data_IF_892095779820
#
_entry.id   IF_892095779820
#
_cell.length_a   1.000
_cell.length_b   1.000
_cell.length_c   1.000
_cell.angle_alpha   90.00
_cell.angle_beta   90.00
_cell.angle_gamma   90.00
#
_symmetry.space_group_name_H-M   'P 1'
#
loop_
_entity.id
_entity.type
_entity.pdbx_description
1 polymer ?
#
# COMPACT_ATOMS: atom_id res chain seq x y z
N UNK A 1 -18.50 42.43 30.66
CA UNK A 1 -17.32 42.08 29.86
C UNK A 1 -17.67 41.36 29.17
N UNK A 2 -18.50 41.12 28.17
CA UNK A 2 -18.43 40.25 26.95
C UNK A 2 -17.55 38.98 26.37
N UNK A 3 -17.49 37.97 26.92
CA UNK A 3 -16.15 36.93 26.23
C UNK A 3 -16.13 37.25 24.27
N UNK A 4 -15.48 37.90 23.73
CA UNK A 4 -15.90 37.14 22.19
C UNK A 4 -15.11 36.11 22.17
N UNK A 5 -15.86 35.53 21.24
CA UNK A 5 -16.15 33.63 20.44
C UNK A 5 -14.56 33.58 19.61
N UNK A 6 -13.99 32.80 19.79
CA UNK A 6 -12.69 32.50 18.82
C UNK A 6 -12.59 32.82 17.72
N UNK A 7 -11.98 33.59 16.62
CA UNK A 7 -11.59 33.58 15.28
C UNK A 7 -11.81 32.43 14.91
N UNK A 8 -12.17 32.27 14.21
CA UNK A 8 -12.36 30.89 12.86
C UNK A 8 -10.88 31.21 12.07
N UNK A 9 -10.38 30.41 12.37
CA UNK A 9 -9.00 30.13 11.35
C UNK A 9 -9.39 29.69 10.03
N UNK A 10 -9.57 30.19 8.86
CA UNK A 10 -9.25 30.01 7.34
C UNK A 10 -8.95 28.93 7.40
N UNK A 11 -9.00 27.76 6.27
CA UNK A 11 -8.44 26.56 6.11
C UNK A 11 -7.79 26.80 4.59
N UNK A 12 -7.54 27.59 4.56
CA UNK A 12 -8.03 27.79 2.49
C UNK A 12 -6.15 27.87 2.58
N UNK A 13 -5.52 28.76 3.44
CA UNK A 13 -3.92 29.36 3.18
C UNK A 13 -3.29 28.61 2.38
N UNK A 14 -1.90 28.58 1.99
CA UNK A 14 -1.32 27.60 1.38
C UNK A 14 -0.48 26.91 2.82
N UNK A 15 0.16 25.93 2.78
CA UNK A 15 0.76 25.05 3.31
C UNK A 15 2.07 26.22 3.84
N UNK A 16 2.60 26.94 3.49
CA UNK A 16 3.77 27.53 4.08
C UNK A 16 3.27 28.29 5.19
N UNK A 17 2.08 29.41 4.88
CA UNK A 17 1.56 30.21 5.60
C UNK A 17 0.97 29.22 6.76
N UNK A 18 0.12 28.20 6.76
CA UNK A 18 -0.42 27.31 7.90
C UNK A 18 0.31 26.93 8.78
N UNK A 19 1.71 26.31 8.44
CA UNK A 19 2.19 25.53 9.34
C UNK A 19 3.18 26.58 10.43
N UNK A 20 3.27 28.11 9.76
CA UNK A 20 3.59 28.78 10.56
C UNK A 20 2.88 29.62 11.28
N UNK A 21 1.36 29.04 11.01
CA UNK A 21 0.69 29.61 11.85
C UNK A 21 -0.24 31.22 11.45
N UNK A 22 0.75 31.81 9.93
CA UNK A 22 0.26 33.12 9.96
C UNK A 22 -0.85 33.36 8.69
N UNK A 23 -1.59 34.21 8.87
CA UNK A 23 -2.75 34.40 7.77
C UNK A 23 -1.84 34.63 6.28
N UNK A 24 -2.94 33.60 5.31
CA UNK A 24 -2.17 33.42 4.16
C UNK A 24 -3.52 34.04 3.07
N UNK A 25 -2.71 35.42 2.28
CA UNK A 25 -3.43 36.23 1.25
C UNK A 25 -4.09 35.53 0.23
N UNK A 26 -4.19 34.45 0.17
CA UNK A 26 -4.73 33.44 -0.81
C UNK A 26 -4.64 33.37 -2.38
N UNK A 27 -3.45 34.60 -2.68
CA UNK A 27 -3.28 34.77 -4.34
C UNK A 27 -2.56 33.94 -4.96
N UNK A 28 -3.30 33.41 -5.65
CA UNK A 28 -2.77 32.24 -6.63
C UNK A 28 -1.56 32.89 -7.70
N UNK A 29 -0.22 32.53 -8.74
CA UNK A 29 -0.33 31.14 -8.07
C UNK A 29 0.38 31.10 -7.11
N UNK A 30 1.40 31.96 -6.20
CA UNK A 30 1.94 32.23 -5.15
C UNK A 30 1.68 33.64 -4.09
N UNK A 31 1.22 33.38 -3.08
CA UNK A 31 0.65 34.43 -2.08
C UNK A 31 1.77 35.44 -2.04
N UNK A 32 1.60 36.37 -1.20
CA UNK A 32 2.36 37.56 -1.81
C UNK A 32 3.66 37.36 -0.43
N UNK A 33 3.16 36.83 1.05
CA UNK A 33 4.44 36.37 1.84
C UNK A 33 5.13 35.49 1.36
N UNK A 34 4.85 34.31 0.76
CA UNK A 34 5.49 33.42 0.22
C UNK A 34 6.54 33.38 -1.17
N UNK A 35 6.41 34.95 -2.00
CA UNK A 35 6.91 35.56 -3.17
C UNK A 35 8.02 36.25 -2.34
N UNK A 36 7.57 37.15 -1.26
CA UNK A 36 8.44 37.91 -0.39
C UNK A 36 9.69 37.31 0.15
N UNK A 37 9.24 35.88 0.34
CA UNK A 37 10.53 35.47 0.91
C UNK A 37 11.11 34.08 0.45
N UNK A 38 10.50 34.06 -1.03
CA UNK A 38 11.54 32.78 -2.07
C UNK A 38 11.17 31.53 -1.90
N UNK A 39 9.82 31.41 -1.10
CA UNK A 39 9.05 29.94 -0.84
C UNK A 39 7.78 29.95 -2.01
N UNK A 40 7.98 28.27 -2.50
CA UNK A 40 6.99 28.02 -3.47
C UNK A 40 5.62 27.88 -2.71
N UNK A 41 4.56 28.42 -2.93
CA UNK A 41 2.98 27.67 -2.31
C UNK A 41 2.38 26.44 -2.77
N UNK A 42 2.30 25.65 -1.86
CA UNK A 42 1.30 24.70 -2.46
C UNK A 42 0.03 24.13 -1.71
N UNK A 43 -0.98 24.70 -2.53
CA UNK A 43 -2.43 24.97 -2.18
C UNK A 43 -3.35 23.35 -1.95
N UNK A 44 -1.92 22.47 -2.05
CA UNK A 44 -2.88 21.25 -2.21
C UNK A 44 -3.79 20.32 -0.97
N UNK A 45 -5.14 20.24 -0.95
CA UNK A 45 -5.49 19.94 0.34
C UNK A 45 -4.94 18.85 0.78
N UNK A 46 -4.43 19.05 2.33
CA UNK A 46 -3.91 18.05 3.41
C UNK A 46 -4.78 17.88 4.28
N UNK A 47 -5.07 16.38 4.45
CA UNK A 47 -5.85 15.66 5.30
C UNK A 47 -4.84 16.22 6.46
N UNK A 48 -5.38 16.26 7.96
CA UNK A 48 -5.05 16.73 9.28
C UNK A 48 -5.70 16.29 9.82
N UNK A 49 -5.41 14.56 10.39
CA UNK A 49 -5.98 13.94 11.45
C UNK A 49 -5.82 14.50 12.74
N UNK A 50 -6.81 15.18 13.19
CA UNK A 50 -6.23 15.63 14.67
C UNK A 50 -6.30 14.34 15.75
N UNK A 51 -5.45 14.43 16.80
CA UNK A 51 -5.16 13.41 17.45
C UNK A 51 -6.07 14.02 18.73
N UNK A 52 -6.93 12.57 18.24
CA UNK A 52 -8.08 12.00 19.64
C UNK A 52 -7.15 11.66 20.79
N UNK A 53 -7.32 12.51 21.83
CA UNK A 53 -6.85 12.41 23.18
C UNK A 53 -7.53 11.28 23.41
N UNK A 54 -6.93 9.71 23.68
CA UNK A 54 -7.36 8.69 24.30
C UNK A 54 -6.77 9.20 25.99
N UNK A 55 -7.91 9.49 26.67
CA UNK A 55 -7.20 9.18 28.42
C UNK A 55 -6.69 8.33 28.67
N UNK A 56 -5.87 8.52 28.93
CA UNK A 56 -4.49 7.28 29.73
C UNK A 56 -4.99 7.50 31.42
N UNK A 57 -5.79 5.97 31.47
CA UNK A 57 -5.34 5.31 32.98
C UNK A 57 -4.05 5.19 32.93
N UNK A 58 -3.20 5.61 33.66
CA UNK A 58 -1.80 5.50 33.99
C UNK A 58 -1.54 3.98 35.12
N UNK A 59 -0.85 3.51 34.08
CA UNK A 59 0.74 2.95 34.64
C UNK A 59 1.52 2.72 33.73
N UNK A 60 2.72 3.15 34.20
CA UNK A 60 4.18 3.42 34.03
C UNK A 60 4.54 1.89 33.92
N UNK A 61 5.32 1.01 32.43
CA UNK A 61 5.75 0.03 33.02
C UNK A 61 6.33 -0.05 31.71
N UNK A 62 7.62 0.21 31.62
CA UNK A 62 9.01 -0.32 30.75
C UNK A 62 9.30 -1.44 30.91
N UNK A 63 8.93 -2.38 29.56
CA UNK A 63 9.30 -3.78 29.76
C UNK A 63 10.77 -3.44 29.51
N UNK A 64 12.23 -3.62 30.48
CA UNK A 64 13.21 -4.56 30.30
C UNK A 64 12.82 -6.14 30.05
N UNK A 65 13.24 -6.70 28.91
CA UNK A 65 13.52 -8.16 28.54
C UNK A 65 14.51 -8.65 29.38
N UNK A 66 14.40 -9.96 30.43
CA UNK A 66 14.69 -11.13 30.82
C UNK A 66 13.81 -12.12 30.48
N UNK A 67 14.55 -13.23 30.03
CA UNK A 67 14.18 -14.69 29.54
C UNK A 67 14.04 -15.75 30.68
N UNK A 68 13.09 -16.32 30.57
CA UNK A 68 13.23 -17.55 31.65
C UNK A 68 12.24 -18.85 30.82
N UNK A 69 13.09 -19.67 30.63
CA UNK A 69 12.64 -21.47 30.68
C UNK A 69 11.73 -21.66 31.19
N UNK A 70 10.78 -22.26 30.45
CA UNK A 70 10.17 -23.64 30.61
C UNK A 70 10.28 -24.75 32.03
N UNK A 71 8.45 -24.25 32.15
CA UNK A 71 8.41 -25.84 33.82
C UNK A 71 7.30 -25.63 33.72
N UNK A 72 6.85 -27.33 33.39
CA UNK A 72 5.57 -27.80 33.47
C UNK A 72 4.83 -27.96 34.82
N UNK A 73 3.49 -27.68 35.23
CA UNK A 73 2.56 -28.79 36.27
C UNK A 73 1.59 -28.27 35.54
N UNK A 74 0.73 -29.55 35.60
CA UNK A 74 -0.45 -29.98 35.88
C UNK A 74 -1.28 -29.69 36.93
N UNK A 75 -2.49 -29.09 36.75
CA UNK A 75 -3.80 -29.47 37.84
C UNK A 75 -5.23 -28.69 37.77
N UNK A 76 -6.02 -29.75 36.81
CA UNK A 76 -7.53 -29.44 36.67
C UNK A 76 -8.15 -29.36 38.49
N UNK A 77 -9.07 -28.65 38.63
CA UNK A 77 -10.38 -29.68 38.81
C UNK A 77 -11.36 -28.89 38.38
N UNK A 78 -12.71 -30.14 37.91
CA UNK A 78 -14.04 -30.05 37.81
C UNK A 78 -14.98 -29.31 38.55
N UNK A 79 -16.04 -30.02 37.28
CA UNK A 79 -17.97 -29.13 37.99
C UNK A 79 -17.95 -27.52 38.62
N UNK A 80 -18.72 -26.87 38.13
CA UNK A 80 -20.48 -27.98 38.14
C UNK A 80 -21.75 -26.70 36.98
N UNK A 81 -22.43 -28.02 36.33
CA UNK A 81 -23.42 -27.39 35.52
C UNK A 81 -24.66 -26.39 35.93
N UNK A 82 -25.13 -25.99 35.32
CA UNK A 82 -26.78 -25.01 34.77
C UNK A 82 -26.91 -25.28 33.73
N UNK A 83 -27.89 -26.04 33.26
CA UNK A 83 -28.89 -25.55 32.57
C UNK A 83 -29.96 -24.93 31.77
N UNK A 84 -30.21 -23.72 30.76
CA UNK A 84 -31.69 -23.44 31.08
C UNK A 84 -31.30 -23.03 29.17
N UNK A 85 -32.09 -24.07 28.50
CA UNK A 85 -32.83 -23.61 27.45
C UNK A 85 -34.28 -22.81 27.51
N UNK A 86 -34.45 -22.03 26.95
CA UNK A 86 -35.36 -22.54 25.53
C UNK A 86 -35.25 -22.39 23.71
N UNK A 87 -35.72 -23.19 23.45
CA UNK A 87 -35.74 -23.41 22.13
C UNK A 87 -36.70 -22.34 21.15
N UNK A 88 -35.94 -21.65 20.60
CA UNK A 88 -37.13 -21.45 19.32
C UNK A 88 -36.56 -21.10 18.03
N UNK A 89 -36.98 -21.67 16.48
CA UNK A 89 -35.85 -22.46 15.27
C UNK A 89 -36.71 -21.09 14.48
N UNK A 90 -35.44 -20.39 13.73
CA UNK A 90 -34.69 -18.94 12.84
C UNK A 90 -36.07 -18.58 12.01
N UNK A 91 -36.64 -17.19 12.60
CA UNK A 91 -36.81 -16.69 10.87
C UNK A 91 -35.99 -16.21 10.75
N UNK A 92 -35.69 -16.12 9.07
CA UNK A 92 -35.37 -15.50 7.66
C UNK A 92 -35.78 -14.23 8.20
N UNK A 93 -35.00 -13.29 8.14
CA UNK A 93 -34.91 -12.31 7.61
C UNK A 93 -34.72 -12.02 6.31
N UNK A 94 -35.72 -11.55 5.61
CA UNK A 94 -35.74 -11.04 4.34
C UNK A 94 -34.90 -10.06 4.18
N UNK A 95 -34.00 -9.72 2.53
CA UNK A 95 -33.17 -8.63 2.14
C UNK A 95 -33.83 -7.29 2.50
N UNK A 96 -32.95 -6.43 3.30
CA UNK A 96 -33.11 -5.45 2.94
C UNK A 96 -32.56 -4.68 1.72
N UNK A 97 -32.93 -4.42 0.30
CA UNK A 97 -32.24 -3.75 -0.69
C UNK A 97 -32.21 -2.20 -0.16
N UNK A 98 -30.69 -1.75 -0.63
CA UNK A 98 -30.99 -0.70 0.11
C UNK A 98 -31.14 0.41 -0.82
N UNK A 99 -32.07 1.64 -0.71
CA UNK A 99 -32.56 2.71 -1.33
C UNK A 99 -31.35 3.47 -1.84
N UNK A 100 -31.09 3.07 -3.24
CA UNK A 100 -29.82 4.46 -3.68
C UNK A 100 -30.80 5.80 -4.15
N UNK A 101 -29.84 6.93 -3.70
CA UNK A 101 -29.76 7.82 -3.85
C UNK A 101 -28.94 8.20 -5.35
N UNK A 102 -30.59 8.18 -6.21
CA UNK A 102 -30.51 8.64 -7.17
C UNK A 102 -30.34 10.17 -7.40
N UNK A 103 -29.49 11.09 -8.16
CA UNK A 103 -29.07 10.72 -9.89
C UNK A 103 -28.66 11.52 -10.68
N UNK A 104 -27.69 11.80 -10.76
CA UNK A 104 -26.83 12.59 -11.77
C UNK A 104 -25.88 11.89 -12.42
N UNK A 105 -25.19 11.82 -13.92
CA UNK A 105 -24.47 11.34 -14.26
C UNK A 105 -23.07 12.34 -13.82
N UNK A 106 -22.48 12.14 -13.12
CA UNK A 106 -20.98 13.04 -12.97
C UNK A 106 -20.22 12.84 -14.50
N UNK A 107 -20.72 11.98 -15.17
CA UNK A 107 -20.21 12.25 -16.92
C UNK A 107 -21.35 11.40 -17.35
N UNK A 108 -21.62 11.93 -18.98
CA UNK A 108 -22.66 10.81 -19.32
C UNK A 108 -21.91 10.61 -20.63
N UNK A 109 -20.74 9.68 -20.26
CA UNK A 109 -19.76 9.12 -21.11
C UNK A 109 -20.68 7.08 -21.01
N UNK A 110 -21.22 6.75 -22.59
CA UNK A 110 -21.85 5.83 -22.73
C UNK A 110 -21.30 4.53 -22.26
N UNK A 111 -19.93 4.80 -22.44
CA UNK A 111 -19.08 3.07 -21.28
C UNK A 111 -18.98 3.67 -20.14
N UNK A 112 -19.97 4.11 -19.09
CA UNK A 112 -19.79 4.54 -17.70
C UNK A 112 -20.36 2.81 -17.17
N UNK A 113 -19.27 2.27 -16.63
CA UNK A 113 -19.24 0.74 -15.88
C UNK A 113 -20.31 1.47 -14.66
N UNK A 114 -21.41 0.54 -14.34
CA UNK A 114 -22.35 0.75 -13.35
C UNK A 114 -21.60 0.52 -11.40
N UNK A 115 -22.28 0.63 -10.41
CA UNK A 115 -21.43 -0.06 -9.18
C UNK A 115 -21.40 -1.80 -9.66
N UNK A 116 -22.35 -2.24 -9.75
CA UNK A 116 -22.55 -3.70 -9.97
C UNK A 116 -21.90 -4.64 -10.87
N UNK A 117 -21.29 -3.25 -12.60
CA UNK A 117 -20.52 -3.94 -13.39
C UNK A 117 -19.25 -4.02 -12.84
N UNK A 118 -18.27 -2.86 -11.78
CA UNK A 118 -17.19 -2.86 -10.99
C UNK A 118 -17.40 -3.68 -10.11
N UNK A 119 -18.20 -4.07 -9.06
CA UNK A 119 -18.51 -5.26 -8.29
C UNK A 119 -17.93 -6.64 -8.84
N UNK A 120 -18.84 -6.85 -9.53
CA UNK A 120 -18.25 -7.83 -10.80
C UNK A 120 -17.41 -8.35 -11.50
N UNK A 121 -16.01 -7.14 -12.13
CA UNK A 121 -15.23 -7.04 -12.02
C UNK A 121 -13.58 -7.29 -11.09
N UNK A 122 -14.29 -6.50 -9.66
CA UNK A 122 -13.24 -7.02 -8.66
C UNK A 122 -13.62 -8.56 -8.27
N UNK A 123 -14.93 -9.01 -8.02
CA UNK A 123 -14.41 -10.94 -7.89
C UNK A 123 -13.76 -11.25 -9.12
N UNK A 124 -13.85 -11.24 -9.82
CA UNK A 124 -12.85 -11.83 -11.02
C UNK A 124 -11.62 -11.27 -10.62
N UNK A 125 -11.39 -10.23 -10.72
CA UNK A 125 -10.13 -9.63 -10.74
C UNK A 125 -9.39 -9.01 -9.73
N UNK A 126 -9.63 -8.98 -8.52
CA UNK A 126 -9.52 -8.23 -6.82
C UNK A 126 -8.21 -8.94 -6.21
N UNK A 127 -8.51 -10.59 -6.68
CA UNK A 127 -6.98 -11.39 -5.99
C UNK A 127 -5.58 -10.66 -6.95
N UNK A 128 -5.70 -10.03 -7.96
CA UNK A 128 -4.51 -9.78 -8.93
C UNK A 128 -4.30 -7.83 -8.51
N UNK A 129 -5.41 -7.34 -7.86
CA UNK A 129 -5.27 -5.87 -7.15
C UNK A 129 -4.74 -5.68 -5.69
N UNK A 130 -5.31 -6.87 -5.08
CA UNK A 130 -4.64 -6.89 -3.67
C UNK A 130 -3.63 -7.80 -2.99
N UNK A 131 -3.19 -8.87 -4.11
CA UNK A 131 -1.99 -10.06 -3.83
C UNK A 131 -0.57 -9.00 -4.82
N UNK A 132 0.14 -9.49 -4.42
CA UNK A 132 1.56 -9.44 -4.91
C UNK A 132 2.09 -10.57 -5.38
N UNK A 133 1.43 -11.97 -4.69
CA UNK A 133 1.99 -13.10 -5.02
C UNK A 133 1.76 -13.40 -6.31
N UNK A 134 2.42 -14.14 -7.01
CA UNK A 134 2.53 -14.62 -8.22
C UNK A 134 1.35 -16.25 -8.81
N UNK A 135 0.64 -16.86 -7.50
CA UNK A 135 -0.33 -17.60 -7.54
C UNK A 135 -1.33 -17.56 -6.78
N UNK A 136 -2.21 -16.31 -6.71
CA UNK A 136 -3.19 -15.68 -5.56
C UNK A 136 -3.71 -16.84 -4.04
N UNK A 137 -2.79 -18.00 -3.93
CA UNK A 137 -3.22 -19.07 -3.20
C UNK A 137 -4.12 -18.57 -2.03
N UNK A 138 -3.68 -17.69 -1.87
CA UNK A 138 -4.09 -16.75 -0.36
C UNK A 138 -4.78 -14.98 -0.85
N UNK A 139 -5.27 -14.91 -1.50
CA UNK A 139 -5.65 -13.57 -1.35
C UNK A 139 -6.47 -12.97 -0.71
N UNK A 140 -6.26 -11.79 -0.13
CA UNK A 140 -7.49 -11.39 0.78
C UNK A 140 -8.65 -10.50 0.17
N UNK A 141 -8.85 -11.51 -1.11
CA UNK A 141 -10.22 -11.02 -1.70
C UNK A 141 -11.41 -11.39 -0.95
N UNK A 142 -11.93 -13.04 -0.59
CA UNK A 142 -13.29 -13.84 0.14
C UNK A 142 -13.09 -12.56 1.36
N UNK A 143 -11.82 -11.98 2.16
CA UNK A 143 -12.47 -11.05 3.53
C UNK A 143 -12.75 -10.16 3.07
N UNK A 144 -11.99 -9.51 1.54
CA UNK A 144 -12.84 -7.84 1.08
C UNK A 144 -14.02 -8.36 0.60
N UNK A 145 -14.92 -9.31 0.24
CA UNK A 145 -15.87 -9.42 -0.83
C UNK A 145 -17.09 -9.62 0.83
N UNK A 146 -16.73 -10.34 1.88
CA UNK A 146 -17.41 -10.64 2.98
C UNK A 146 -17.74 -9.68 3.71
N UNK A 147 -16.59 -8.37 3.79
CA UNK A 147 -16.52 -7.06 4.36
C UNK A 147 -17.86 -5.92 3.53
N UNK A 148 -17.88 -6.02 1.91
CA UNK A 148 -18.70 -5.34 1.13
C UNK A 148 -19.86 -5.66 1.40
N UNK A 149 -20.43 -6.88 1.73
CA UNK A 149 -21.73 -6.97 2.22
C UNK A 149 -22.11 -6.48 3.13
N UNK A 150 -21.11 -6.52 4.41
CA UNK A 150 -21.46 -5.84 5.23
C UNK A 150 -21.51 -4.34 5.75
N UNK A 151 -20.44 -3.52 5.11
CA UNK A 151 -19.98 -2.21 5.07
C UNK A 151 -19.64 -1.40 4.14
N UNK A 152 -20.81 -0.46 4.26
CA UNK A 152 -20.84 0.27 2.89
C UNK A 152 -19.95 1.43 2.20
N UNK A 153 -19.16 1.41 2.74
CA UNK A 153 -17.82 2.53 3.11
C UNK A 153 -16.54 1.42 2.67
N UNK A 154 -16.94 0.08 2.87
CA UNK A 154 -15.96 -0.63 1.83
C UNK A 154 -16.50 -1.09 0.40
N UNK A 155 -17.74 -1.44 0.29
CA UNK A 155 -17.97 -0.88 -1.06
C UNK A 155 -17.83 -0.18 -1.73
N UNK A 156 -17.75 1.51 -1.49
CA UNK A 156 -17.33 2.70 -1.65
C UNK A 156 -16.34 2.47 -2.27
N UNK A 157 -15.33 1.47 -1.36
CA UNK A 157 -13.63 1.95 -1.69
C UNK A 157 -13.65 0.71 -2.74
N UNK A 158 -14.22 -0.31 -2.62
CA UNK A 158 -13.97 -1.38 -3.84
C UNK A 158 -14.53 -1.14 -5.20
N UNK A 159 -15.41 0.04 -5.59
CA UNK A 159 -15.76 0.80 -6.44
C UNK A 159 -15.06 1.87 -7.06
N UNK A 160 -14.19 2.35 -5.75
CA UNK A 160 -13.19 3.67 -6.30
C UNK A 160 -11.78 2.79 -6.57
N UNK A 161 -11.44 2.05 -6.10
CA UNK A 161 -10.57 0.64 -6.74
C UNK A 161 -10.83 0.38 -7.84
N UNK A 162 -11.66 -0.35 -8.26
CA UNK A 162 -12.10 -0.81 -9.62
C UNK A 162 -12.07 0.67 -10.68
N UNK A 163 -12.70 1.13 -10.55
CA UNK A 163 -12.80 2.71 -11.05
C UNK A 163 -11.79 3.12 -11.75
N UNK A 164 -10.92 3.19 -10.96
CA UNK A 164 -9.24 3.74 -11.24
C UNK A 164 -8.82 3.03 -12.50
N UNK A 165 -9.38 1.60 -13.06
CA UNK A 165 -8.48 0.89 -13.99
C UNK A 165 -9.86 0.72 -14.90
N UNK A 166 -10.79 0.41 -14.51
CA UNK A 166 -11.87 0.65 -16.29
C UNK A 166 -12.68 1.33 -16.00
N UNK A 167 -12.65 2.59 -15.72
CA UNK A 167 -13.91 3.45 -15.83
C UNK A 167 -13.48 3.98 -16.88
N UNK A 168 -14.86 4.43 -17.40
CA UNK A 168 -14.89 5.47 -18.80
C UNK A 168 -13.55 6.74 -19.06
N UNK A 169 -13.88 7.41 -17.89
CA UNK A 169 -12.85 8.79 -17.56
C UNK A 169 -12.57 8.98 -16.42
N UNK A 170 -11.15 9.81 -16.46
CA UNK A 170 -10.87 10.38 -15.21
C UNK A 170 -11.70 10.81 -14.59
N UNK A 171 -12.52 11.60 -14.81
CA UNK A 171 -13.91 12.06 -14.17
C UNK A 171 -14.45 11.48 -13.10
N UNK A 172 -15.13 10.25 -13.60
CA UNK A 172 -15.85 9.08 -13.04
C UNK A 172 -14.98 8.80 -12.21
N UNK A 173 -13.36 8.06 -12.45
CA UNK A 173 -12.39 7.58 -11.54
C UNK A 173 -12.63 8.32 -10.16
N UNK A 174 -12.29 9.62 -10.19
CA UNK A 174 -11.99 10.56 -9.84
C UNK A 174 -13.06 10.72 -8.57
N UNK A 175 -14.50 10.90 -8.55
CA UNK A 175 -15.55 10.95 -8.57
C UNK A 175 -16.03 9.56 -7.65
N UNK A 176 -15.41 8.45 -7.68
CA UNK A 176 -15.74 7.18 -6.93
C UNK A 176 -14.28 7.22 -5.70
N UNK A 177 -14.01 7.87 -6.10
CA UNK A 177 -12.42 8.20 -5.20
C UNK A 177 -12.66 9.11 -4.10
N UNK A 178 -13.36 10.14 -4.50
CA UNK A 178 -13.82 11.47 -3.53
C UNK A 178 -14.53 10.63 -2.55
N UNK A 179 -15.85 10.01 -3.31
CA UNK A 179 -16.83 9.42 -2.58
C UNK A 179 -16.07 8.16 -1.02
N UNK A 180 -15.07 7.47 -1.73
CA UNK A 180 -14.61 6.22 -0.96
C UNK A 180 -13.82 7.22 0.32
N UNK A 181 -12.85 8.23 -0.06
CA UNK A 181 -12.50 8.96 1.19
C UNK A 181 -13.33 9.93 1.78
N UNK A 182 -14.47 10.57 1.21
CA UNK A 182 -15.56 10.66 1.92
C UNK A 182 -16.25 10.05 3.31
N UNK A 183 -16.41 8.61 2.39
CA UNK A 183 -17.12 7.55 3.38
C UNK A 183 -16.14 7.22 4.24
N UNK A 184 -15.26 6.72 4.27
CA UNK A 184 -13.96 6.09 5.21
C UNK A 184 -13.58 7.26 6.03
N UNK A 185 -13.60 8.80 5.93
CA UNK A 185 -13.40 9.88 7.13
C UNK A 185 -14.84 9.46 8.14
N UNK A 186 -16.05 9.73 7.24
CA UNK A 186 -17.11 9.53 8.18
C UNK A 186 -17.21 8.14 8.65
N UNK A 187 -16.83 7.40 8.14
CA UNK A 187 -16.71 5.77 9.49
C UNK A 187 -16.04 5.95 10.50
N UNK A 188 -15.00 6.54 10.39
CA UNK A 188 -13.59 6.79 11.17
C UNK A 188 -13.79 7.36 12.36
N UNK A 189 -14.65 8.20 12.28
CA UNK A 189 -15.11 9.51 12.80
C UNK A 189 -16.52 8.75 13.98
N UNK A 190 -17.30 7.89 13.51
CA UNK A 190 -18.21 7.24 14.11
C UNK A 190 -17.64 6.70 15.02
N UNK A 191 -18.88 6.40 16.00
CA UNK A 191 -18.70 5.57 17.42
C UNK A 191 -18.10 3.83 16.97
N UNK A 192 -18.67 3.44 15.74
CA UNK A 192 -18.47 2.04 15.49
C UNK A 192 -17.10 1.99 14.78
N UNK A 193 -16.33 2.95 14.29
CA UNK A 193 -15.38 2.62 14.47
C UNK A 193 -14.11 2.57 14.80
N UNK A 194 -14.53 2.65 16.44
CA UNK A 194 -14.11 2.51 18.01
C UNK A 194 -14.19 1.02 18.09
N UNK A 195 -15.30 0.66 18.10
CA UNK A 195 -15.88 -0.40 18.83
C UNK A 195 -15.30 -1.61 17.79
N UNK A 196 -15.20 -1.66 16.40
CA UNK A 196 -14.71 -2.15 15.16
C UNK A 196 -13.46 -1.89 14.83
N UNK A 197 -11.95 -2.08 15.42
CA UNK A 197 -10.98 -1.64 15.42
C UNK A 197 -10.25 -2.54 14.12
N UNK A 198 -11.06 -3.80 13.73
CA UNK A 198 -10.72 -4.34 12.78
C UNK A 198 -10.74 -3.66 11.15
N UNK A 199 -12.21 -3.23 10.95
CA UNK A 199 -12.94 -2.48 9.62
C UNK A 199 -12.17 -1.14 9.89
N UNK A 200 -12.03 -0.86 10.45
CA UNK A 200 -11.23 0.56 10.78
C UNK A 200 -9.79 0.38 9.82
N UNK A 201 -8.85 -0.89 10.10
CA UNK A 201 -7.93 -0.68 10.11
C UNK A 201 -7.62 -1.21 8.64
N UNK A 202 -8.94 -2.28 8.03
CA UNK A 202 -9.23 -2.81 6.75
C UNK A 202 -9.18 -1.28 5.69
N UNK A 203 -10.43 -0.46 5.84
CA UNK A 203 -11.15 0.58 5.51
C UNK A 203 -9.35 1.57 5.26
N UNK A 204 -8.72 1.84 6.26
CA UNK A 204 -7.70 2.94 6.18
C UNK A 204 -6.53 1.69 5.21
N UNK A 205 -6.55 0.55 5.28
CA UNK A 205 -5.34 0.01 4.47
C UNK A 205 -6.39 -0.12 2.66
N UNK A 206 -7.15 -0.14 2.56
CA UNK A 206 -7.99 0.13 1.34
C UNK A 206 -7.78 1.56 0.46
N UNK A 207 -7.85 2.45 1.66
CA UNK A 207 -7.47 4.09 1.38
C UNK A 207 -6.21 4.23 0.80
N UNK A 208 -5.44 3.68 1.69
CA UNK A 208 -3.94 4.16 1.13
C UNK A 208 -3.88 3.01 -0.25
N UNK A 209 -4.61 2.05 -0.61
CA UNK A 209 -4.01 1.41 -2.02
C UNK A 209 -4.75 2.44 -2.82
N UNK A 210 -5.91 2.63 -2.65
CA UNK A 210 -6.94 3.83 -3.48
C UNK A 210 -5.79 5.23 -3.79
N UNK A 211 -5.64 5.80 -2.52
CA UNK A 211 -4.59 7.33 -2.66
C UNK A 211 -3.25 6.62 -3.73
N UNK A 212 -2.73 5.70 -3.04
CA UNK A 212 -1.34 5.89 -4.71
C UNK A 212 -2.18 5.35 -5.43
N UNK A 213 -2.88 4.68 -6.34
CA UNK A 213 -3.58 4.19 -7.06
C UNK A 213 -3.96 6.37 -8.18
N UNK A 214 -4.39 6.98 -7.17
CA UNK A 214 -5.30 7.70 -7.73
C UNK A 214 -3.78 8.82 -7.99
N UNK A 215 -2.43 8.82 -7.22
CA UNK A 215 -1.35 9.82 -7.22
C UNK A 215 -1.52 10.53 -6.13
N UNK A 216 -2.21 10.56 -5.36
CA UNK A 216 -2.24 11.10 -3.67
C UNK A 216 -1.59 10.45 -2.75
N UNK A 217 -1.29 11.66 -2.05
CA UNK A 217 -0.20 11.11 -0.85
C UNK A 217 -0.85 10.50 0.02
N UNK A 218 -0.04 9.38 0.51
CA UNK A 218 -0.65 8.07 1.27
C UNK A 218 0.17 7.52 2.44
N UNK A 219 1.15 7.67 2.33
CA UNK A 219 2.07 7.12 3.53
C UNK A 219 1.94 7.58 4.38
N UNK A 220 1.58 8.98 4.60
CA UNK A 220 1.30 9.82 5.78
C UNK A 220 -0.39 8.64 6.92
N UNK A 221 -0.79 8.07 6.31
CA UNK A 221 -1.58 7.22 6.94
C UNK A 221 -1.00 5.82 7.61
N UNK A 222 -0.27 5.57 7.14
CA UNK A 222 0.91 4.40 7.55
C UNK A 222 0.94 4.48 9.34
N UNK A 223 1.16 5.36 10.04
CA UNK A 223 1.67 5.73 11.50
C UNK A 223 0.20 5.44 12.19
N UNK A 224 -1.04 6.08 11.77
CA UNK A 224 -2.43 5.94 12.28
C UNK A 224 -2.81 4.36 12.16
N UNK A 225 -2.39 3.70 10.99
CA UNK A 225 -3.10 2.61 10.58
C UNK A 225 -2.40 1.44 11.57
N UNK A 226 -1.38 1.69 12.42
CA UNK A 226 -0.39 0.48 13.06
C UNK A 226 -1.03 0.88 14.05
N UNK A 227 -1.19 1.92 14.92
CA UNK A 227 -1.60 2.31 16.02
C UNK A 227 -3.07 1.64 16.44
N UNK A 228 -3.99 1.68 14.96
CA UNK A 228 -5.19 0.59 15.15
C UNK A 228 -5.14 -0.93 14.99
N UNK A 229 -3.83 -0.97 14.40
CA UNK A 229 -3.96 -2.56 14.35
C UNK A 229 -3.09 -3.37 15.40
N UNK A 230 -2.46 -2.22 16.85
CA UNK A 230 -1.63 -3.05 17.79
C UNK A 230 -2.80 -2.49 18.56
N UNK A 231 -3.40 -1.26 18.55
CA UNK A 231 -4.52 -1.69 19.84
C UNK A 231 -5.57 -2.95 19.66
N UNK A 232 -5.96 -2.95 18.48
CA UNK A 232 -6.23 -4.05 17.92
C UNK A 232 -5.84 -5.78 18.65
N UNK A 233 -4.65 -5.89 18.35
CA UNK A 233 -3.54 -6.94 19.50
C UNK A 233 -3.76 -7.01 20.47
N UNK A 234 -3.99 -5.49 21.56
CA UNK A 234 -3.72 -5.78 22.79
C UNK A 234 -5.34 -5.88 23.60
N UNK A 235 -6.62 -5.89 22.87
CA UNK A 235 -7.71 -7.04 22.93
C UNK A 235 -8.51 -8.06 22.50
N UNK A 236 -7.18 -8.93 21.44
CA UNK A 236 -7.50 -9.79 21.56
C UNK A 236 -6.90 -11.07 21.99
N UNK A 237 -5.90 -10.54 22.99
CA UNK A 237 -5.51 -11.92 24.18
C UNK A 237 -6.38 -12.33 24.65
N UNK A 238 -7.81 -12.40 24.54
CA UNK A 238 -9.08 -13.07 25.26
C UNK A 238 -9.99 -13.57 24.47
N UNK A 239 -9.73 -13.48 23.52
CA UNK A 239 -10.78 -14.48 22.64
C UNK A 239 -10.12 -15.53 21.74
N UNK A 240 -10.44 -16.66 21.55
CA UNK A 240 -10.46 -17.77 20.20
C UNK A 240 -11.35 -17.35 19.28
N UNK A 241 -11.00 -16.17 18.43
CA UNK A 241 -11.74 -16.03 17.14
C UNK A 241 -10.84 -16.54 16.34
N UNK A 242 -11.73 -17.72 15.51
CA UNK A 242 -10.55 -17.68 14.36
C UNK A 242 -11.22 -16.71 13.01
N UNK A 243 -10.44 -15.53 13.33
CA UNK A 243 -10.45 -14.42 12.97
C UNK A 243 -9.82 -13.90 11.43
N UNK A 244 -10.41 -13.57 10.48
CA UNK A 244 -10.84 -12.77 9.04
C UNK A 244 -9.71 -12.24 9.28
N UNK A 245 -8.61 -12.42 8.64
CA UNK A 245 -7.24 -11.69 8.31
C UNK A 245 -6.44 -11.59 10.18
N UNK A 246 -5.45 -12.53 9.97
CA UNK A 246 -4.99 -12.30 11.75
C UNK A 246 -3.79 -10.78 11.92
N UNK A 247 -3.81 -10.61 13.21
CA UNK A 247 -3.28 -9.55 13.62
C UNK A 247 -1.25 -9.47 13.01
N UNK A 248 -1.01 -10.74 13.19
CA UNK A 248 0.31 -10.79 12.41
C UNK A 248 0.21 -10.58 11.11
N UNK A 249 -0.90 -11.31 10.36
CA UNK A 249 -1.36 -10.59 8.74
C UNK A 249 -1.45 -9.33 8.54
N UNK A 250 -2.08 -8.39 9.11
CA UNK A 250 -1.91 -7.12 9.12
C UNK A 250 -0.69 -6.54 9.26
N UNK A 251 0.14 -6.67 10.73
CA UNK A 251 1.27 -6.40 10.22
C UNK A 251 2.37 -6.46 8.94
N UNK A 252 1.97 -7.56 8.86
CA UNK A 252 2.77 -8.35 7.45
C UNK A 252 2.29 -7.46 6.25
N UNK A 253 1.48 -7.33 6.11
CA UNK A 253 1.03 -6.06 4.95
C UNK A 253 1.31 -4.75 5.30
N UNK A 254 1.02 -4.33 6.14
CA UNK A 254 1.90 -2.18 6.63
C UNK A 254 3.25 -2.66 6.63
N UNK A 255 3.47 -4.09 6.72
CA UNK A 255 5.01 -3.70 7.02
C UNK A 255 5.78 -3.86 5.53
N UNK A 256 5.24 -4.23 4.28
CA UNK A 256 5.26 -4.37 3.13
C UNK A 256 5.00 -3.25 2.28
N UNK A 257 3.68 -2.52 2.93
CA UNK A 257 3.60 -0.88 2.42
C UNK A 257 4.38 0.04 2.91
N UNK A 258 5.48 -0.37 3.83
CA UNK A 258 6.15 0.86 4.85
C UNK A 258 7.82 0.48 4.69
N UNK A 259 7.82 -0.15 3.56
CA UNK A 259 9.55 -0.49 3.05
C UNK A 259 10.05 0.66 1.92
N UNK A 260 10.51 1.52 2.48
CA UNK A 260 11.79 2.34 1.61
C UNK A 260 11.55 2.59 0.25
N UNK A 261 12.47 1.20 -0.31
CA UNK A 261 12.62 1.06 -1.05
C UNK A 261 11.87 0.21 -2.28
N UNK A 262 10.43 0.32 -1.89
CA UNK A 262 9.19 0.24 -2.92
C UNK A 262 8.19 1.10 -2.55
N UNK A 263 9.31 2.37 -2.49
CA UNK A 263 8.19 3.71 -2.72
C UNK A 263 9.06 4.62 -3.10
N UNK A 264 8.63 5.50 -4.09
CA UNK A 264 8.74 6.47 -4.90
C UNK A 264 8.54 7.93 -4.41
N UNK A 265 9.12 9.00 -4.11
CA UNK A 265 8.33 10.25 -3.93
C UNK A 265 8.26 10.27 -2.73
N UNK A 266 8.06 9.58 -1.81
CA UNK A 266 7.79 9.01 -0.77
C UNK A 266 7.93 10.40 0.18
N UNK A 267 6.87 11.17 0.88
CA UNK A 267 7.35 12.06 1.99
C UNK A 267 6.99 12.28 3.04
N UNK A 268 6.24 10.99 3.63
CA UNK A 268 6.71 10.45 5.48
C UNK A 268 7.74 9.70 5.97
N UNK A 269 8.28 10.02 6.54
CA UNK A 269 9.53 9.20 7.38
C UNK A 269 8.77 7.66 7.37
N UNK A 270 10.13 6.80 6.88
CA UNK A 270 10.06 5.35 7.09
C UNK A 270 9.72 5.06 8.30
N UNK A 271 8.40 4.12 8.94
CA UNK A 271 8.25 3.85 10.40
C UNK A 271 9.45 2.42 10.60
N UNK A 272 9.22 1.44 9.52
CA UNK A 272 9.97 0.29 9.99
C UNK A 272 9.15 -0.83 10.43
N UNK A 273 8.25 -0.73 9.97
CA UNK A 273 6.90 -1.45 10.82
C UNK A 273 7.44 -3.02 10.51
N UNK A 274 8.24 -3.22 9.12
CA UNK A 274 8.63 -4.96 8.92
C UNK A 274 9.61 -5.59 10.09
N UNK A 275 10.85 -4.49 9.78
CA UNK A 275 11.99 -4.82 10.86
C UNK A 275 11.31 -4.76 12.26
N UNK A 276 10.37 -4.15 12.71
CA UNK A 276 10.20 -3.88 14.38
C UNK A 276 9.37 -5.12 14.37
N UNK A 277 8.02 -5.34 13.86
CA UNK A 277 7.44 -6.25 14.42
C UNK A 277 7.03 -7.66 13.34
N UNK A 278 7.59 -7.98 12.45
CA UNK A 278 7.65 -8.69 11.30
C UNK A 278 9.06 -9.68 11.00
N UNK A 279 10.45 -9.06 11.64
CA UNK A 279 11.53 -9.54 11.15
C UNK A 279 11.72 -11.21 12.28
N UNK A 280 12.73 -12.23 11.93
CA UNK A 280 13.10 -13.45 12.72
C UNK A 280 12.19 -14.28 12.23
N UNK A 281 11.15 -14.15 11.04
CA UNK A 281 10.04 -15.05 11.00
C UNK A 281 10.19 -16.02 9.89
N UNK A 282 9.95 -17.52 9.63
CA UNK A 282 10.29 -17.98 8.46
C UNK A 282 9.09 -18.78 7.52
N UNK A 283 9.48 -19.21 6.52
CA UNK A 283 8.50 -19.41 5.30
C UNK A 283 8.09 -18.33 5.05
N UNK A 284 6.99 -18.21 3.90
CA UNK A 284 5.85 -17.65 2.87
C UNK A 284 5.52 -16.27 3.16
N UNK A 285 5.53 -15.32 3.24
CA UNK A 285 4.41 -14.31 3.17
C UNK A 285 3.12 -14.40 2.07
N UNK A 286 2.13 -14.06 2.71
CA UNK A 286 1.13 -14.19 2.48
C UNK A 286 0.83 -13.47 0.56
N UNK A 287 1.46 -12.17 1.19
CA UNK A 287 0.54 -11.05 0.19
C UNK A 287 1.86 -10.85 -1.30
N UNK A 288 2.37 -10.80 -0.57
CA UNK A 288 3.79 -10.92 -1.55
C UNK A 288 4.26 -12.08 -2.13
N UNK A 289 4.29 -13.72 -1.54
CA UNK A 289 4.41 -14.74 -2.04
C UNK A 289 6.06 -15.11 -1.89
N UNK A 290 6.94 -14.19 -0.97
CA UNK A 290 8.20 -13.83 -0.84
C UNK A 290 8.37 -14.67 0.51
N UNK A 291 9.82 -15.17 0.50
CA UNK A 291 10.27 -15.77 1.36
C UNK A 291 10.41 -14.53 3.10
N UNK A 292 9.87 -14.76 4.25
CA UNK A 292 9.95 -14.16 5.69
C UNK A 292 11.73 -13.62 5.24
N UNK A 293 12.55 -14.32 5.57
CA UNK A 293 13.97 -13.85 5.32
C UNK A 293 14.60 -13.32 4.31
N UNK A 294 13.53 -13.29 3.06
CA UNK A 294 13.91 -12.07 2.29
C UNK A 294 13.70 -10.80 2.40
N UNK A 295 12.38 -10.93 2.65
CA UNK A 295 11.50 -9.76 3.37
C UNK A 295 12.08 -8.89 3.99
N UNK A 296 12.99 -9.72 5.05
CA UNK A 296 13.64 -9.02 6.24
C UNK A 296 15.20 -8.53 6.11
N UNK A 297 15.89 -9.06 4.80
CA UNK A 297 16.90 -8.46 4.34
C UNK A 297 16.84 -7.27 3.57
N UNK A 298 15.34 -7.05 2.82
CA UNK A 298 14.56 -6.35 1.86
C UNK A 298 14.28 -4.91 3.45
N UNK A 299 13.97 -5.49 4.02
CA UNK A 299 13.45 -4.82 5.22
C UNK A 299 14.68 -3.45 6.11
N UNK A 300 15.69 -4.71 6.00
CA UNK A 300 17.32 -3.89 6.94
C UNK A 300 17.45 -3.08 5.71
N UNK A 301 17.46 -3.41 4.44
CA UNK A 301 18.44 -2.27 3.22
C UNK A 301 17.08 -1.40 2.82
N UNK A 302 16.14 -1.50 3.33
CA UNK A 302 14.91 -0.27 3.86
C UNK A 302 15.72 1.12 4.86
N UNK A 303 16.87 0.25 5.85
CA UNK A 303 17.36 0.88 6.86
C UNK A 303 18.51 1.47 6.07
N UNK A 304 19.26 1.22 5.53
CA UNK A 304 20.47 1.49 4.63
C UNK A 304 21.31 0.36 5.43
N UNK A 305 20.66 -0.52 6.05
CA UNK A 305 22.07 -1.41 6.53
C UNK A 305 22.54 -2.36 5.26
N UNK A 306 23.58 -2.70 5.10
CA UNK A 306 24.92 -3.72 4.49
C UNK A 306 23.78 -5.21 4.51
N UNK A 307 23.58 -5.65 3.72
CA UNK A 307 23.58 -6.83 3.66
C UNK A 307 23.31 -8.08 2.35
N UNK A 308 24.58 -7.21 1.66
CA UNK A 308 25.05 -7.52 1.11
C UNK A 308 25.91 -9.10 0.60
N UNK A 309 25.96 -9.59 2.26
CA UNK A 309 26.79 -11.11 2.40
C UNK A 309 25.70 -12.18 2.44
N UNK A 310 24.83 -11.34 2.98
CA UNK A 310 23.25 -12.35 2.98
C UNK A 310 22.47 -12.39 2.17
N UNK A 311 22.70 -11.72 1.52
CA UNK A 311 21.50 -11.20 -0.17
C UNK A 311 22.60 -12.46 -0.85
N UNK A 312 23.95 -12.64 -1.13
CA UNK A 312 24.86 -13.28 -2.16
C UNK A 312 24.63 -14.86 -1.87
N UNK A 313 24.69 -14.86 0.03
CA UNK A 313 24.29 -16.39 0.51
C UNK A 313 22.89 -16.50 0.02
N UNK A 314 21.96 -16.00 -0.11
CA UNK A 314 20.67 -16.18 -0.01
C UNK A 314 20.75 -16.81 -2.04
N UNK A 315 21.17 -15.92 -2.87
CA UNK A 315 21.10 -16.27 -4.17
C UNK A 315 22.06 -17.30 -4.77
N UNK A 316 23.15 -17.94 -3.66
CA UNK A 316 23.60 -19.31 -3.93
C UNK A 316 23.04 -20.40 -3.68
N UNK A 317 21.89 -20.13 -2.58
CA UNK A 317 21.02 -20.64 -2.41
C UNK A 317 19.85 -21.31 -2.85
N UNK A 318 19.57 -20.26 -4.12
CA UNK A 318 18.43 -20.39 -5.31
C UNK A 318 18.75 -20.31 -6.64
N UNK A 319 19.50 -21.50 -6.94
CA UNK A 319 20.38 -21.74 -8.99
C UNK A 319 18.38 -21.62 -9.39
N UNK A 320 19.29 -21.18 -10.48
CA UNK A 320 18.49 -20.74 -11.66
C UNK A 320 17.76 -21.85 -12.47
N UNK A 321 15.97 -22.23 -11.78
CA UNK A 321 15.76 -23.26 -12.56
C UNK A 321 14.39 -22.67 -13.41
N UNK A 322 14.91 -22.85 -14.86
CA UNK A 322 13.81 -22.32 -16.00
C UNK A 322 12.19 -22.87 -15.66
N UNK A 323 12.00 -23.58 -15.07
CA UNK A 323 10.40 -24.66 -14.89
C UNK A 323 9.77 -23.89 -13.68
N UNK A 324 10.53 -23.16 -12.78
CA UNK A 324 10.08 -22.72 -11.10
C UNK A 324 10.01 -21.44 -11.27
N UNK A 325 9.02 -21.03 -11.60
CA UNK A 325 8.48 -19.69 -11.64
C UNK A 325 8.73 -18.82 -10.25
N UNK A 326 8.32 -19.57 -8.70
CA UNK A 326 8.48 -18.88 -7.70
C UNK A 326 9.32 -18.95 -7.52
N UNK A 327 10.60 -19.54 -7.71
CA UNK A 327 12.13 -19.70 -7.20
C UNK A 327 12.68 -18.52 -7.86
N UNK A 328 12.63 -18.24 -9.05
CA UNK A 328 12.61 -17.26 -10.04
C UNK A 328 12.39 -15.43 -9.84
N UNK A 329 10.89 -15.72 -9.08
CA UNK A 329 10.71 -14.03 -8.73
C UNK A 329 11.43 -14.34 -7.40
N UNK A 330 11.74 -14.71 -6.51
CA UNK A 330 12.43 -15.04 -5.96
C UNK A 330 13.82 -14.12 -5.99
N UNK A 331 15.14 -14.78 -6.34
CA UNK A 331 16.06 -14.60 -7.57
C UNK A 331 16.09 -13.18 -7.84
N UNK A 332 14.47 -12.86 -8.63
CA UNK A 332 14.72 -11.28 -9.24
C UNK A 332 14.64 -10.54 -7.89
N UNK A 333 14.17 -10.71 -6.90
CA UNK A 333 14.01 -9.80 -5.68
C UNK A 333 15.13 -9.30 -4.92
N UNK A 334 16.65 -10.74 -5.44
CA UNK A 334 17.27 -10.36 -4.23
C UNK A 334 18.41 -10.20 -5.36
N UNK A 335 18.37 -10.00 -6.49
CA UNK A 335 19.13 -9.31 -7.79
C UNK A 335 18.60 -7.76 -7.39
N UNK A 336 17.33 -7.86 -7.31
CA UNK A 336 16.88 -6.13 -7.52
C UNK A 336 17.41 -5.49 -6.45
N UNK A 337 17.45 -6.23 -4.84
CA UNK A 337 17.87 -5.76 -3.79
C UNK A 337 19.46 -5.79 -3.89
N UNK A 338 20.22 -6.32 -4.25
CA UNK A 338 21.59 -5.80 -4.50
C UNK A 338 21.74 -5.04 -5.13
N UNK A 339 21.05 -4.54 -6.20
CA UNK A 339 21.29 -3.46 -6.97
C UNK A 339 20.49 -1.92 -6.37
N UNK A 340 19.90 -2.17 -5.83
CA UNK A 340 19.39 -1.04 -4.74
C UNK A 340 20.45 -0.85 -3.40
N UNK A 341 21.10 -2.00 -2.97
CA UNK A 341 21.82 -1.55 -2.19
C UNK A 341 23.16 -0.93 -2.77
N UNK A 342 23.55 -1.49 -3.94
CA UNK A 342 24.61 -0.72 -4.54
C UNK A 342 24.63 0.80 -4.61
N UNK A 343 23.28 1.07 -5.05
CA UNK A 343 22.89 2.29 -5.47
C UNK A 343 23.00 3.39 -3.79
N UNK A 344 22.31 3.28 -2.91
CA UNK A 344 21.79 3.52 -1.62
C UNK A 344 22.59 3.59 -0.22
N UNK A 345 24.03 2.50 -0.27
CA UNK A 345 24.27 2.12 0.81
C UNK A 345 25.71 2.38 0.46
N UNK A 346 26.37 1.23 -0.52
CA UNK A 346 27.72 0.93 -0.90
C UNK A 346 27.51 0.24 -2.45
N UNK A 347 28.64 0.75 -2.72
CA UNK A 347 29.10 0.27 -4.42
C UNK A 347 29.70 -1.26 -4.26
N UNK A 348 28.32 -2.23 -4.89
CA UNK A 348 28.38 -3.49 -5.07
C UNK A 348 29.56 -4.03 -6.27
N UNK A 349 30.38 -5.21 -5.75
CA UNK A 349 31.42 -5.51 -7.01
C UNK A 349 30.46 -6.18 -8.33
N UNK A 350 30.81 -6.27 -9.45
CA UNK A 350 30.56 -7.01 -10.53
C UNK A 350 29.15 -6.70 -10.97
N UNK A 351 28.32 -4.87 -10.45
CA UNK A 351 27.21 -4.53 -10.83
C UNK A 351 26.99 -4.65 -12.50
N UNK A 352 27.80 -4.68 -13.15
CA UNK A 352 26.91 -5.31 -14.61
C UNK A 352 26.91 -6.45 -15.01
N UNK A 353 27.53 -7.26 -13.97
CA UNK A 353 26.38 -8.69 -14.32
C UNK A 353 25.21 -9.12 -13.52
N UNK A 354 24.69 -8.49 -12.24
CA UNK A 354 23.55 -8.45 -11.77
C UNK A 354 22.69 -7.47 -12.53
N UNK A 355 23.26 -6.56 -13.42
CA UNK A 355 22.37 -5.58 -13.88
C UNK A 355 21.74 -7.14 -15.39
N UNK A 356 22.57 -7.53 -15.95
CA UNK A 356 22.13 -8.77 -17.04
C UNK A 356 21.43 -9.87 -16.24
N UNK A 357 21.73 -10.12 -15.14
CA UNK A 357 20.87 -11.21 -14.05
C UNK A 357 20.16 -10.55 -14.20
N UNK A 358 19.63 -9.47 -13.65
CA UNK A 358 18.59 -9.57 -13.00
C UNK A 358 17.21 -8.64 -14.63
N UNK A 359 17.33 -8.44 -15.60
CA UNK A 359 17.37 -8.29 -17.12
C UNK A 359 16.90 -9.26 -17.76
N UNK A 360 17.73 -10.98 -17.83
CA UNK A 360 17.65 -12.18 -17.87
C UNK A 360 16.12 -13.00 -17.20
N UNK A 361 16.41 -12.48 -15.70
CA UNK A 361 14.94 -13.08 -14.66
C UNK A 361 13.96 -12.44 -15.29
N UNK A 362 13.99 -10.88 -15.43
CA UNK A 362 12.89 -10.08 -15.74
C UNK A 362 12.35 -10.86 -17.25
N UNK A 363 13.22 -10.72 -17.94
CA UNK A 363 12.87 -11.43 -19.46
C UNK A 363 12.23 -12.69 -19.40
N UNK A 364 12.71 -13.69 -18.30
CA UNK A 364 12.29 -15.27 -17.93
C UNK A 364 10.94 -14.95 -18.02
N UNK A 365 10.68 -14.27 -16.54
CA UNK A 365 9.72 -14.43 -16.11
C UNK A 365 8.53 -13.20 -17.10
N UNK A 366 8.44 -12.41 -17.48
CA UNK A 366 7.74 -12.21 -18.64
C UNK A 366 7.09 -12.90 -19.83
N UNK A 367 8.61 -13.99 -20.23
CA UNK A 367 7.99 -14.97 -21.28
C UNK A 367 7.12 -16.00 -20.64
N UNK A 368 7.53 -16.24 -19.62
CA UNK A 368 6.93 -17.64 -18.57
C UNK A 368 5.17 -17.59 -18.37
N UNK A 369 4.58 -16.14 -18.88
CA UNK A 369 3.13 -15.36 -18.38
C UNK A 369 2.45 -16.52 -19.19
N UNK A 370 1.99 -17.40 -18.49
CA UNK A 370 0.91 -18.21 -18.53
C UNK A 370 -0.49 -17.46 -18.08
N UNK A 371 -1.47 -16.76 -18.28
CA UNK A 371 -2.48 -16.59 -17.95
C UNK A 371 -3.26 -16.56 -16.50
N UNK A 372 -2.49 -17.78 -15.64
CA UNK A 372 -2.49 -17.34 -14.14
C UNK A 372 -1.50 -16.91 -13.21
N UNK A 373 -0.29 -16.00 -13.57
CA UNK A 373 0.28 -15.60 -13.00
C UNK A 373 0.17 -13.99 -13.15
N UNK A 374 0.50 -13.41 -11.59
CA UNK A 374 0.39 -12.12 -11.40
C UNK A 374 1.60 -11.46 -11.61
N UNK A 375 1.73 -10.54 -12.72
CA UNK A 375 2.76 -9.83 -13.33
C UNK A 375 3.24 -9.14 -11.96
N UNK A 376 2.30 -8.16 -11.61
CA UNK A 376 2.71 -7.27 -10.75
C UNK A 376 4.20 -7.41 -9.86
N UNK A 377 4.48 -8.61 -9.49
CA UNK A 377 5.61 -8.98 -9.11
C UNK A 377 6.90 -8.50 -9.89
N UNK A 378 6.71 -7.99 -10.64
CA UNK A 378 7.82 -7.60 -11.82
C UNK A 378 7.46 -6.18 -11.83
N UNK A 379 6.66 -5.13 -11.10
CA UNK A 379 6.88 -3.84 -11.29
C UNK A 379 8.32 -3.78 -10.31
N UNK A 380 8.88 -4.22 -9.38
CA UNK A 380 9.98 -3.83 -8.81
C UNK A 380 11.50 -3.84 -9.61
N UNK A 381 11.31 -5.07 -9.60
CA UNK A 381 12.54 -5.79 -10.40
C UNK A 381 12.63 -4.98 -11.68
N UNK A 382 11.77 -4.33 -12.34
CA UNK A 382 11.86 -3.91 -13.55
C UNK A 382 11.94 -2.58 -13.77
N UNK A 383 11.62 -1.82 -12.58
CA UNK A 383 11.68 -0.57 -11.97
C UNK A 383 13.72 -0.34 -11.96
N UNK A 384 13.73 -1.25 -10.60
CA UNK A 384 15.35 -1.15 -10.36
C UNK A 384 16.28 -1.62 -11.54
N UNK A 385 15.85 -2.20 -12.17
CA UNK A 385 16.40 -2.49 -13.60
C UNK A 385 16.84 -1.55 -14.62
N UNK A 386 15.88 -0.77 -14.52
CA UNK A 386 15.48 0.48 -15.73
C UNK A 386 16.32 1.46 -15.03
N UNK A 387 16.30 1.58 -13.96
CA UNK A 387 17.30 2.56 -13.65
C UNK A 387 18.73 2.16 -14.05
N UNK A 388 19.24 1.41 -14.68
CA UNK A 388 20.60 1.04 -15.10
C UNK A 388 20.95 0.62 -16.95
N UNK A 389 19.67 0.46 -16.98
CA UNK A 389 19.63 0.10 -18.48
C UNK A 389 19.97 1.33 -19.49
N UNK A 390 20.74 0.75 -20.65
CA UNK A 390 21.55 1.87 -21.92
C UNK A 390 20.76 1.63 -23.13
N UNK A 391 20.75 0.40 -23.69
CA UNK A 391 20.44 0.31 -25.01
C UNK A 391 18.54 0.06 -24.75
N UNK A 392 18.74 0.60 -26.55
CA UNK A 392 16.71 0.45 -26.67
C UNK A 392 16.21 -0.83 -26.29
N UNK A 393 16.90 -1.98 -26.79
CA UNK A 393 16.62 -2.84 -26.55
C UNK A 393 15.79 -3.59 -25.01
N UNK A 394 17.20 -2.92 -24.45
CA UNK A 394 16.89 -3.42 -22.33
C UNK A 394 15.64 -2.37 -22.06
N UNK A 395 15.61 -1.22 -22.47
CA UNK A 395 14.49 -0.39 -22.25
C UNK A 395 13.40 -0.66 -22.65
N UNK A 396 13.28 -1.09 -23.90
CA UNK A 396 12.24 -1.99 -24.13
C UNK A 396 11.66 -3.01 -23.81
N UNK A 397 12.40 -4.30 -22.88
CA UNK A 397 12.40 -5.28 -22.44
C UNK A 397 11.81 -4.78 -20.75
N UNK A 398 11.80 -3.76 -20.17
CA UNK A 398 11.51 -2.86 -19.35
C UNK A 398 10.11 -2.47 -19.66
N UNK A 399 9.65 -1.64 -20.97
CA UNK A 399 8.66 -1.06 -20.78
C UNK A 399 7.52 -2.06 -20.85
N UNK A 400 7.79 -3.15 -21.93
CA UNK A 400 7.18 -4.31 -22.14
C UNK A 400 6.62 -5.05 -20.91
N UNK A 401 7.42 -5.49 -19.93
CA UNK A 401 7.20 -5.87 -18.47
C UNK A 401 6.56 -5.07 -18.12
N UNK A 402 6.55 -3.23 -17.66
CA UNK A 402 5.66 -2.78 -16.90
C UNK A 402 4.21 -2.50 -17.53
N UNK A 403 4.26 -2.24 -19.13
CA UNK A 403 3.26 -2.82 -19.89
C UNK A 403 2.11 -3.91 -19.47
N UNK A 404 2.76 -5.04 -19.64
CA UNK A 404 2.29 -6.86 -19.11
C UNK A 404 1.43 -6.46 -17.15
N UNK A 405 2.08 -6.05 -16.50
CA UNK A 405 1.84 -5.69 -15.43
C UNK A 405 0.95 -5.56 -14.95
N UNK A 406 0.37 -4.71 -16.17
CA UNK A 406 -1.80 -4.31 -16.21
C UNK A 406 -2.71 -5.19 -15.47
N UNK A 407 -3.27 -5.04 -14.75
CA UNK A 407 -4.36 -5.84 -14.39
C UNK A 407 -5.73 -6.11 -15.59
N UNK A 408 -6.03 -5.34 -16.05
CA UNK A 408 -7.35 -5.51 -16.88
C UNK A 408 -7.42 -5.38 -18.27
N UNK A 409 -5.82 -5.50 -18.93
CA UNK A 409 -5.92 -5.91 -20.20
C UNK A 409 -6.57 -4.67 -21.32
N UNK A 410 -7.07 -3.57 -20.91
CA UNK A 410 -7.92 -2.94 -21.66
C UNK A 410 -6.88 -1.69 -22.45
N UNK A 411 -7.42 -1.89 -23.56
CA UNK A 411 -7.03 -0.07 -23.96
C UNK A 411 -6.99 0.93 -23.36
N UNK A 412 -6.36 1.18 -23.20
CA UNK A 412 -6.96 2.83 -22.48
C UNK A 412 -6.87 3.96 -22.92
N UNK A 413 -8.43 4.37 -22.58
CA UNK A 413 -8.89 5.53 -22.94
C UNK A 413 -7.59 6.52 -22.27
N UNK A 414 -7.28 7.76 -22.62
CA UNK A 414 -6.48 8.98 -22.62
C UNK A 414 -6.84 9.19 -20.80
N UNK A 415 -5.38 8.57 -19.30
CA UNK A 415 -5.87 9.49 -18.26
C UNK A 415 -6.02 8.28 -17.56
N UNK A 416 -5.67 7.00 -17.43
CA UNK A 416 -5.30 6.16 -16.50
C UNK A 416 -4.40 6.78 -15.21
N UNK A 417 -4.31 5.80 -13.79
CA UNK A 417 -4.10 6.89 -12.98
C UNK A 417 -3.08 5.13 -12.34
N UNK A 418 -3.36 4.11 -12.91
CA UNK A 418 -2.56 2.95 -12.22
C UNK A 418 -1.19 3.58 -12.14
N UNK A 419 -0.68 2.81 -10.73
CA UNK A 419 0.80 2.53 -10.49
C UNK A 419 2.01 2.24 -11.71
N UNK A 420 1.40 1.29 -12.29
CA UNK A 420 2.40 0.59 -13.24
C UNK A 420 2.73 1.99 -14.76
N UNK A 421 1.88 2.17 -15.00
CA UNK A 421 1.39 3.53 -15.59
C UNK A 421 2.80 4.28 -15.03
N UNK A 422 2.54 4.98 -14.00
CA UNK A 422 3.37 6.25 -13.32
C UNK A 422 4.54 5.77 -13.34
N UNK A 423 5.04 4.75 -12.94
CA UNK A 423 6.30 3.71 -12.70
C UNK A 423 7.20 4.10 -14.30
N UNK A 424 6.23 3.51 -15.40
CA UNK A 424 6.81 3.76 -16.67
C UNK A 424 6.94 5.17 -17.11
N UNK A 425 6.27 5.65 -17.07
CA UNK A 425 6.39 7.39 -17.50
C UNK A 425 7.08 7.94 -16.75
N UNK A 426 7.77 7.82 -15.27
CA UNK A 426 8.99 7.85 -14.70
C UNK A 426 9.80 7.59 -15.61
N UNK A 427 10.29 6.50 -15.44
CA UNK A 427 11.25 5.74 -16.35
C UNK A 427 11.59 6.39 -17.67
N UNK A 428 10.60 6.63 -18.60
CA UNK A 428 10.54 7.23 -19.30
C UNK A 428 11.56 8.63 -19.81
N UNK A 429 11.01 9.30 -18.64
CA UNK A 429 11.50 10.61 -18.40
C UNK A 429 12.55 10.36 -17.75
N UNK A 430 13.09 9.68 -17.16
CA UNK A 430 14.29 9.36 -16.56
C UNK A 430 15.19 9.57 -17.51
N UNK A 431 15.38 8.38 -18.37
CA UNK A 431 15.91 7.82 -19.29
C UNK A 431 16.50 8.98 -20.68
N UNK A 432 15.11 10.04 -20.89
CA UNK A 432 15.35 11.24 -21.73
C UNK A 432 16.13 12.15 -21.01
N UNK A 433 16.16 12.37 -19.39
CA UNK A 433 16.83 13.49 -18.83
C UNK A 433 17.97 13.34 -18.09
N UNK A 434 18.41 11.87 -18.14
CA UNK A 434 19.72 11.84 -17.98
C UNK A 434 20.54 11.84 -19.00
N UNK A 435 20.57 11.95 -20.15
CA UNK A 435 21.02 12.45 -21.64
C UNK A 435 21.28 13.68 -21.53
N UNK A 436 20.84 14.69 -21.10
CA UNK A 436 20.76 15.76 -20.74
C UNK A 436 21.68 16.70 -19.52
N UNK A 437 21.64 15.65 -18.13
CA UNK A 437 21.56 16.39 -17.10
C UNK A 437 22.69 14.92 -16.34
N UNK A 438 22.52 14.43 -16.88
CA UNK A 438 23.63 13.09 -16.16
C UNK A 438 22.27 12.77 -15.32
N UNK A 439 23.40 10.85 -14.92
CA UNK A 439 22.48 10.04 -14.13
C UNK A 439 21.90 10.38 -12.33
N UNK A 440 22.87 11.53 -12.11
CA UNK A 440 22.71 12.03 -10.37
C UNK A 440 21.27 13.00 -10.65
N UNK A 441 21.46 13.67 -11.45
CA UNK A 441 20.68 15.12 -11.21
C UNK A 441 18.75 14.22 -11.57
N UNK A 442 19.29 13.56 -13.27
CA UNK A 442 18.20 13.04 -13.60
C UNK A 442 17.63 12.39 -12.13
N UNK A 443 18.29 11.16 -11.58
CA UNK A 443 17.31 11.07 -10.71
C UNK A 443 16.81 11.59 -9.35
N UNK A 444 17.34 12.48 -8.92
CA UNK A 444 17.05 13.56 -8.06
C UNK A 444 15.96 13.75 -8.53
N UNK A 445 15.97 14.71 -9.74
CA UNK A 445 15.06 15.49 -10.44
C UNK A 445 13.28 14.79 -10.78
N UNK A 446 13.56 13.11 -10.99
CA UNK A 446 12.37 12.30 -10.83
C UNK A 446 12.46 11.62 -9.35
N UNK A 447 12.96 11.85 -8.37
CA UNK A 447 12.66 11.35 -7.20
C UNK A 447 11.74 12.91 -6.50
N UNK A 448 12.12 14.32 -7.07
CA UNK A 448 11.36 15.82 -6.11
C UNK A 448 10.30 15.75 -7.15
N UNK A 449 9.58 15.23 -7.98
CA UNK A 449 8.58 15.76 -8.94
C UNK A 449 7.38 14.55 -9.11
N UNK A 450 7.67 13.35 -8.36
CA UNK A 450 6.51 12.38 -8.06
C UNK A 450 6.11 12.39 -7.59
N UNK A 451 4.85 11.87 -7.68
CA UNK A 451 3.51 11.46 -6.22
C UNK A 451 4.46 10.31 -5.67
N UNK A 452 3.67 9.96 -4.17
CA UNK A 452 3.83 8.84 -4.15
C UNK A 452 3.01 7.39 -4.81
N UNK A 453 4.11 6.72 -4.83
CA UNK A 453 4.02 5.51 -5.99
C UNK A 453 4.70 4.47 -5.08
N UNK A 454 3.69 3.53 -5.12
CA UNK A 454 4.07 2.28 -4.66
C UNK A 454 4.66 1.16 -5.82
N UNK A 455 5.63 0.20 -5.59
CA UNK A 455 6.62 -0.47 -6.83
C UNK A 455 5.85 -1.81 -6.53
N UNK A 456 4.96 -2.09 -5.71
CA UNK A 456 4.65 -3.55 -5.73
C UNK A 456 3.04 -3.29 -6.32
#
# INVERSE_FOLDING_TARGET
>A
MEAQPPRTRSRTGCSQCVNVSRKCDETHPICVRCRRLGFACDYTPRLIWKKVKIARASTSLSPVFTPLSRAVSSKTPTATTATIAPSAAPLRPTSPRPRMLLGSPLCNCPSRKTEDELYELFITNGSRLLNWDHEEAQSPLQDVVYLCWQFPTIRDEVNALMSLHVQCCRVSSLASVDRAITETIRFLTSTSAIVDPKVSVFTMILLSQISMRAGYAWTHHLPQILSFALARQANLTNAMETDIWSPQNVLETLGGLDMDVWILGRQSKPIHIWATYCSGRQGIERVTGLPRPLLDLIARLSRYEDVADELQELLSGLPHEPEDYARNVQRSFALAALLQLHSRVRPVPGVELLIKDLLHMVGVLRTASASRFNQRVLIWPAYVVGCYVRDVKDMSLVEDTLLQARILGGQLTRGSLAPEESVLVMLRRFWKDRLLIGDYDAFQRMQAQIPEVGLW
#
